data_IF_800650233370
#
_entry.id   IF_800650233370
#
_cell.length_a   1.000
_cell.length_b   1.000
_cell.length_c   1.000
_cell.angle_alpha   90.00
_cell.angle_beta   90.00
_cell.angle_gamma   90.00
#
_symmetry.space_group_name_H-M   'P 1'
#
loop_
_entity.id
_entity.type
_entity.pdbx_description
1 polymer ?
#
# COMPACT_ATOMS: atom_id res chain seq x y z
N UNK A 1 -1.79 9.61 -10.57
CA UNK A 1 -2.35 10.46 -9.31
C UNK A 1 -3.55 9.48 -9.02
N UNK A 2 -4.12 9.11 -8.10
CA UNK A 2 -5.06 8.26 -7.52
C UNK A 2 -5.81 8.77 -8.43
N UNK A 3 -7.29 7.85 -8.94
CA UNK A 3 -8.58 8.37 -9.36
C UNK A 3 -9.76 8.14 -7.96
N UNK A 4 -10.02 7.54 -7.16
CA UNK A 4 -10.53 7.14 -5.92
C UNK A 4 -9.74 6.90 -5.03
N UNK A 5 -10.53 7.36 -3.69
CA UNK A 5 -9.97 7.00 -2.49
C UNK A 5 -10.98 6.67 -1.86
N UNK A 6 -11.06 5.22 -0.72
CA UNK A 6 -11.49 5.07 -0.07
C UNK A 6 -11.19 5.30 1.46
N UNK A 7 -11.44 5.80 2.79
CA UNK A 7 -11.19 6.04 3.92
C UNK A 7 -11.84 5.81 4.62
N UNK A 8 -11.91 5.87 6.30
CA UNK A 8 -12.06 5.84 7.23
C UNK A 8 -13.28 6.71 7.13
N UNK A 9 -14.22 7.23 7.88
CA UNK A 9 -15.19 8.27 8.50
C UNK A 9 -14.47 8.89 8.97
N UNK A 10 -14.00 8.28 10.44
CA UNK A 10 -13.75 8.78 11.62
C UNK A 10 -12.21 9.83 11.21
N UNK A 11 -11.53 9.63 10.26
CA UNK A 11 -10.22 10.65 10.13
C UNK A 11 -10.60 12.02 9.34
N UNK A 12 -11.59 12.14 8.64
CA UNK A 12 -12.28 13.24 8.27
C UNK A 12 -12.71 14.64 9.11
N UNK A 13 -13.07 14.19 10.29
CA UNK A 13 -12.89 15.09 11.35
C UNK A 13 -11.57 15.84 11.77
N UNK A 14 -10.52 15.28 11.08
CA UNK A 14 -9.47 15.80 12.25
C UNK A 14 -8.78 16.23 11.58
N UNK A 15 -8.86 16.45 10.16
CA UNK A 15 -7.94 17.01 8.36
C UNK A 15 -6.71 16.20 8.26
N UNK A 16 -6.51 15.24 8.99
CA UNK A 16 -5.89 14.04 8.77
C UNK A 16 -6.46 13.00 7.58
N UNK A 17 -6.44 13.17 6.37
CA UNK A 17 -6.96 12.51 5.46
C UNK A 17 -6.32 11.03 5.08
N UNK A 18 -5.27 11.69 5.16
CA UNK A 18 -4.10 10.24 4.69
C UNK A 18 -4.07 9.19 5.50
N UNK A 19 -3.81 9.41 6.66
CA UNK A 19 -3.62 8.46 7.75
C UNK A 19 -5.01 7.31 7.34
N UNK A 20 -6.57 8.25 7.57
CA UNK A 20 -7.57 7.07 6.91
C UNK A 20 -7.54 6.39 6.04
N UNK A 21 -6.77 6.61 5.14
CA UNK A 21 -7.00 5.87 3.59
C UNK A 21 -6.79 4.26 3.70
N UNK A 22 -7.78 3.33 3.30
CA UNK A 22 -7.95 2.02 3.44
C UNK A 22 -7.79 1.45 1.91
N UNK A 23 -8.26 2.16 0.77
CA UNK A 23 -7.83 1.63 -0.29
C UNK A 23 -7.65 2.93 -1.58
N UNK A 24 -7.08 2.22 -2.62
CA UNK A 24 -7.11 3.32 -3.38
C UNK A 24 -7.21 2.82 -4.77
N UNK A 25 -8.16 3.48 -6.04
CA UNK A 25 -8.63 3.07 -7.22
C UNK A 25 -7.47 3.49 -8.14
N UNK A 26 -7.15 3.16 -9.11
CA UNK A 26 -6.44 3.42 -10.35
C UNK A 26 -7.57 3.27 -11.25
N UNK A 27 -8.28 3.95 -12.36
CA UNK A 27 -9.37 3.98 -13.23
C UNK A 27 -8.70 4.28 -14.55
N UNK A 28 -8.47 3.20 -15.73
CA UNK A 28 -8.26 3.24 -17.07
C UNK A 28 -9.32 3.02 -18.16
N UNK A 29 -8.97 3.65 -19.27
CA UNK A 29 -10.19 3.51 -19.90
C UNK A 29 -9.76 1.71 -20.91
N UNK A 30 -8.54 1.01 -20.45
CA UNK A 30 -7.59 0.01 -20.90
C UNK A 30 -6.79 -0.23 -20.62
N UNK A 31 -6.71 -1.66 -19.13
CA UNK A 31 -5.81 -1.38 -18.37
C UNK A 31 -4.30 -1.88 -19.67
N UNK A 32 -3.14 -1.63 -18.79
CA UNK A 32 -1.94 -1.57 -19.99
C UNK A 32 -0.44 -1.98 -18.75
N UNK A 33 0.12 -2.28 -19.48
CA UNK A 33 1.22 -2.86 -18.64
C UNK A 33 2.04 -1.94 -18.15
N UNK A 34 1.95 -0.34 -18.59
CA UNK A 34 2.45 1.15 -18.25
C UNK A 34 1.86 1.33 -16.98
N UNK A 35 0.84 1.01 -16.56
CA UNK A 35 -0.06 1.22 -15.68
C UNK A 35 -0.29 0.66 -14.25
N UNK A 36 1.24 -0.70 -14.31
CA UNK A 36 1.66 -0.82 -13.52
C UNK A 36 2.27 -0.40 -12.46
N UNK A 37 3.82 0.31 -12.42
CA UNK A 37 4.01 1.11 -11.72
C UNK A 37 3.55 2.61 -11.33
N UNK A 38 2.65 3.49 -12.03
CA UNK A 38 1.67 4.16 -11.54
C UNK A 38 1.27 3.34 -10.13
N UNK A 39 0.02 2.39 -10.32
CA UNK A 39 -0.22 1.67 -9.01
C UNK A 39 0.57 1.29 -8.24
N UNK A 40 1.57 0.74 -8.37
CA UNK A 40 2.47 0.44 -7.25
C UNK A 40 3.22 1.56 -6.64
N UNK A 41 3.30 2.65 -7.24
CA UNK A 41 4.00 3.74 -6.59
C UNK A 41 2.93 4.37 -5.45
N UNK A 42 1.66 4.71 -5.74
CA UNK A 42 0.69 4.71 -5.71
C UNK A 42 0.25 3.86 -3.99
N UNK A 43 0.15 2.32 -4.11
CA UNK A 43 0.32 1.51 -3.29
C UNK A 43 0.93 1.82 -2.19
N UNK A 44 3.18 2.17 -2.48
CA UNK A 44 3.65 2.07 -1.59
C UNK A 44 3.34 3.52 -0.82
N UNK A 45 3.14 4.73 -1.62
CA UNK A 45 3.07 5.67 -0.87
C UNK A 45 1.93 6.17 -0.24
N UNK A 46 0.99 5.62 -0.44
CA UNK A 46 -0.45 5.69 0.50
C UNK A 46 -0.22 4.58 1.69
N UNK A 47 0.95 3.63 1.73
CA UNK A 47 0.75 2.67 2.48
C UNK A 47 1.97 3.55 3.70
N UNK A 48 2.55 4.15 2.91
CA UNK A 48 3.51 5.19 4.29
C UNK A 48 2.96 6.35 5.06
N UNK A 49 1.79 6.46 4.18
CA UNK A 49 0.96 7.59 4.53
C UNK A 49 -0.53 7.19 6.03
N UNK A 50 -0.65 6.43 5.60
CA UNK A 50 -2.17 5.58 6.01
C UNK A 50 -1.25 5.01 7.60
N UNK A 51 -2.14 4.74 8.04
CA UNK A 51 -2.53 4.14 9.65
C UNK A 51 -3.15 2.78 9.18
N UNK A 52 -3.41 2.41 8.11
CA UNK A 52 -4.23 0.77 7.31
C UNK A 52 -3.18 -0.14 6.59
N UNK A 53 -3.30 -1.40 7.10
CA UNK A 53 -2.71 -1.90 5.51
C UNK A 53 -3.77 -2.27 4.13
N UNK A 54 -3.18 -0.61 3.46
CA UNK A 54 -3.76 -0.47 2.02
C UNK A 54 -3.41 -1.70 1.09
N UNK A 55 -4.76 -1.52 0.14
CA UNK A 55 -4.53 -2.01 -1.19
C UNK A 55 -4.70 -1.23 -1.95
N UNK A 56 -4.92 -1.31 -3.21
CA UNK A 56 -5.45 -0.58 -4.68
C UNK A 56 -5.55 -1.41 -5.50
N UNK A 57 -6.59 -1.11 -6.69
CA UNK A 57 -7.60 -1.75 -7.53
C UNK A 57 -6.87 -1.10 -8.98
N UNK A 58 -6.71 -1.61 -9.79
CA UNK A 58 -6.29 -0.97 -11.31
C UNK A 58 -7.61 -1.88 -11.77
N UNK A 59 -8.23 -1.01 -12.61
CA UNK A 59 -9.89 -1.30 -13.30
C UNK A 59 -9.70 -0.49 -14.46
N UNK A 60 -10.39 -1.06 -14.89
CA UNK A 60 -10.94 -0.57 -16.27
C UNK A 60 -12.68 0.02 -15.82
N UNK A 61 -13.36 -0.68 -14.82
CA UNK A 61 -15.08 -1.17 -14.67
C UNK A 61 -15.50 -1.99 -15.53
N UNK A 62 -14.90 -2.49 -16.41
CA UNK A 62 -15.48 -3.91 -17.20
C UNK A 62 -15.00 -5.00 -16.16
N UNK A 63 -14.28 -5.76 -17.14
CA UNK A 63 -13.43 -7.11 -16.77
C UNK A 63 -12.44 -6.86 -16.51
N UNK A 64 -11.62 -6.28 -16.52
CA UNK A 64 -9.92 -5.92 -15.35
C UNK A 64 -10.21 -5.46 -13.74
N UNK A 65 -9.95 -5.73 -13.17
CA UNK A 65 -10.25 -5.87 -11.90
C UNK A 65 -8.68 -6.61 -11.08
N UNK A 66 -7.51 -5.58 -10.82
CA UNK A 66 -6.49 -6.60 -10.52
C UNK A 66 -6.32 -5.74 -9.23
N UNK A 67 -5.90 -6.10 -7.97
CA UNK A 67 -5.52 -5.87 -6.70
C UNK A 67 -4.36 -5.95 -6.13
N UNK A 68 -3.47 -5.26 -5.59
CA UNK A 68 -2.27 -4.98 -5.69
C UNK A 68 -2.09 -4.49 -3.92
N UNK A 69 -1.45 -5.15 -3.34
CA UNK A 69 -1.07 -5.03 -2.20
C UNK A 69 0.47 -5.20 -1.15
N UNK A 70 0.84 -4.87 -0.38
CA UNK A 70 2.28 -5.47 0.38
C UNK A 70 2.04 -6.66 0.86
N UNK A 71 3.12 -7.96 1.08
CA UNK A 71 3.31 -8.81 1.75
C UNK A 71 4.19 -8.64 3.06
N UNK A 72 4.50 -9.15 4.11
CA UNK A 72 5.76 -9.17 5.12
C UNK A 72 6.53 -8.79 4.90
N UNK A 73 7.22 -9.05 3.57
CA UNK A 73 8.71 -8.87 3.36
C UNK A 73 8.86 -8.12 2.24
N UNK A 74 7.43 -7.27 2.39
CA UNK A 74 7.50 -6.11 1.25
C UNK A 74 7.77 -6.00 -0.01
N UNK A 75 7.02 -7.18 -0.44
CA UNK A 75 6.61 -8.07 -2.12
C UNK A 75 5.62 -7.48 -2.39
N UNK A 76 5.27 -6.54 -3.71
CA UNK A 76 4.04 -6.45 -3.76
C UNK A 76 3.38 -7.28 -5.00
N UNK A 77 2.41 -8.16 -3.77
CA UNK A 77 1.38 -9.12 -4.44
C UNK A 77 0.10 -8.52 -5.13
N UNK A 78 -0.28 -9.45 -5.77
CA UNK A 78 -1.69 -8.87 -6.94
C UNK A 78 -2.16 -10.42 -7.14
N UNK A 79 -3.55 -10.06 -7.37
CA UNK A 79 -4.39 -11.06 -8.72
C UNK A 79 -5.30 -10.00 -8.86
N UNK A 80 -5.77 -11.24 -10.42
CA UNK A 80 -6.99 -10.69 -10.86
C UNK A 80 -8.37 -11.12 -10.30
N UNK A 81 -9.30 -10.46 -10.20
CA UNK A 81 -10.58 -10.90 -9.87
C UNK A 81 -11.21 -11.20 -11.03
N UNK A 82 -12.14 -12.63 -10.87
CA UNK A 82 -13.26 -13.62 -11.97
C UNK A 82 -13.68 -12.52 -13.07
N UNK A 83 -14.39 -11.85 -12.14
CA UNK A 83 -15.35 -10.42 -12.61
C UNK A 83 -15.36 -9.06 -11.81
N UNK A 84 -16.22 -8.28 -12.27
CA UNK A 84 -16.76 -7.54 -11.28
C UNK A 84 -17.47 -7.60 -10.17
N UNK A 85 -18.51 -8.85 -10.54
CA UNK A 85 -19.15 -9.09 -9.09
C UNK A 85 -18.38 -9.40 -8.08
N UNK A 86 -17.24 -10.64 -8.52
CA UNK A 86 -16.38 -11.18 -7.60
C UNK A 86 -15.20 -9.96 -7.14
N UNK A 87 -14.87 -9.03 -7.80
CA UNK A 87 -14.25 -7.93 -7.25
C UNK A 87 -14.88 -6.93 -5.93
N UNK A 88 -16.07 -6.79 -6.52
CA UNK A 88 -16.93 -5.79 -5.39
C UNK A 88 -16.84 -6.53 -4.34
N UNK A 89 -17.60 -7.96 -4.31
CA UNK A 89 -17.66 -8.35 -2.87
C UNK A 89 -16.74 -8.75 -2.34
N UNK A 90 -15.47 -8.76 -2.97
CA UNK A 90 -13.50 -8.83 -2.13
C UNK A 90 -13.72 -7.65 -1.36
N UNK A 91 -13.98 -6.29 -2.27
CA UNK A 91 -13.66 -5.19 -1.53
C UNK A 91 -14.71 -4.68 -0.56
N UNK A 92 -16.23 -5.27 -0.71
CA UNK A 92 -16.75 -5.00 0.12
C UNK A 92 -16.44 -5.49 1.46
N UNK A 93 -16.02 -6.99 1.69
CA UNK A 93 -15.80 -7.62 2.49
C UNK A 93 -14.58 -6.98 3.67
N UNK A 94 -13.76 -6.62 2.84
CA UNK A 94 -12.27 -5.95 3.18
C UNK A 94 -12.76 -4.89 4.03
N UNK A 95 -13.42 -3.97 3.47
CA UNK A 95 -13.40 -2.70 4.00
C UNK A 95 -14.54 -2.58 5.20
N UNK A 96 -15.35 -3.72 5.50
CA UNK A 96 -16.34 -3.87 6.60
C UNK A 96 -15.51 -4.87 7.22
N UNK A 97 -14.95 -5.99 7.49
CA UNK A 97 -13.50 -6.31 8.06
C UNK A 97 -12.57 -5.53 8.94
N UNK A 98 -12.01 -4.91 7.74
CA UNK A 98 -10.66 -3.64 8.42
C UNK A 98 -11.18 -2.56 10.05
N UNK A 99 -12.49 -2.90 10.28
CA UNK A 99 -13.36 -1.88 10.49
C UNK A 99 -12.54 -1.54 12.26
N UNK A 100 -12.15 -3.00 12.65
CA UNK A 100 -11.32 -3.13 14.31
C UNK A 100 -9.77 -3.62 14.25
N UNK A 101 -9.33 -3.53 12.89
CA UNK A 101 -7.53 -3.85 13.40
C UNK A 101 -6.93 -2.08 13.61
N UNK A 102 -7.14 -1.77 14.74
CA UNK A 102 -6.17 -0.15 15.07
C UNK A 102 -5.03 -1.43 15.18
N UNK A 103 -3.89 -0.91 14.41
CA UNK A 103 -2.58 -1.08 14.33
C UNK A 103 -1.68 -0.08 15.56
N UNK A 104 -1.75 -0.60 17.03
CA UNK A 104 -1.08 0.22 17.74
C UNK A 104 0.51 -0.16 17.45
N UNK A 105 1.18 0.83 17.16
CA UNK A 105 2.35 0.89 16.90
C UNK A 105 3.07 0.58 18.30
N UNK A 106 3.56 -0.73 19.00
CA UNK A 106 4.16 -0.55 19.49
C UNK A 106 5.63 -1.39 18.60
N UNK A 107 6.51 -0.24 18.83
CA UNK A 107 8.19 -0.47 18.27
C UNK A 107 8.62 -1.22 18.76
N UNK A 108 8.99 -2.55 18.62
CA UNK A 108 9.49 -3.50 19.05
C UNK A 108 11.34 -3.19 18.98
N UNK A 109 11.88 -2.81 19.68
CA UNK A 109 12.99 -1.63 19.40
C UNK A 109 14.46 -3.18 18.80
N UNK A 110 14.00 -4.04 18.99
CA UNK A 110 14.71 -5.16 18.73
C UNK A 110 14.38 -5.72 16.97
N UNK A 111 13.60 -4.99 15.90
CA UNK A 111 13.12 -5.55 14.91
C UNK A 111 14.76 -5.02 13.99
N UNK A 112 14.98 -5.97 13.27
CA UNK A 112 16.18 -6.15 12.65
C UNK A 112 15.97 -4.67 11.55
N UNK A 113 16.47 -3.95 11.90
CA UNK A 113 17.10 -2.52 11.22
C UNK A 113 17.88 -3.02 9.99
N UNK A 114 17.30 -3.32 8.34
CA UNK A 114 18.17 -3.84 7.56
C UNK A 114 17.70 -5.12 6.48
N UNK A 115 16.59 -4.68 5.96
CA UNK A 115 16.03 -5.20 4.99
C UNK A 115 16.08 -4.27 3.60
N UNK A 116 16.99 -4.03 2.91
CA UNK A 116 16.99 -3.74 1.06
C UNK A 116 15.59 -3.58 0.79
N UNK A 117 15.13 -2.51 0.56
CA UNK A 117 13.47 -2.78 -0.71
C UNK A 117 14.38 -3.10 -1.82
N UNK A 118 14.66 -4.54 -2.27
CA UNK A 118 15.16 -5.03 -3.30
C UNK A 118 13.22 -4.73 -4.55
N UNK A 119 12.98 -3.73 -5.26
CA UNK A 119 11.60 -3.57 -6.00
C UNK A 119 12.60 -4.59 -7.31
N UNK A 120 13.66 -5.67 -7.24
CA UNK A 120 13.86 -5.81 -8.10
C UNK A 120 13.14 -7.53 -7.98
N UNK A 121 12.72 -7.74 -6.93
CA UNK A 121 11.73 -8.49 -7.24
C UNK A 121 10.37 -8.52 -7.19
N UNK A 122 9.79 -7.75 -8.51
CA UNK A 122 8.15 -8.64 -8.43
C UNK A 122 8.13 -9.38 -8.85
N UNK A 123 8.27 -10.17 -7.61
CA UNK A 123 8.24 -12.01 -7.95
C UNK A 123 6.64 -12.11 -8.69
N UNK A 124 6.87 -13.67 -9.14
CA UNK A 124 5.94 -14.14 -10.00
C UNK A 124 4.24 -13.46 -10.11
N UNK A 125 4.29 -12.83 -10.83
CA UNK A 125 2.58 -12.26 -10.72
C UNK A 125 2.15 -13.16 -11.00
N UNK A 126 1.71 -14.64 -10.27
CA UNK A 126 1.00 -15.88 -10.91
C UNK A 126 0.91 -16.50 -9.67
N UNK A 127 -0.08 -16.09 -8.94
CA UNK A 127 -0.47 -17.97 -8.23
C UNK A 127 -1.83 -17.89 -8.65
N UNK A 128 -2.40 -19.12 -8.35
CA UNK A 128 -4.06 -19.21 -8.70
C UNK A 128 -5.29 -18.44 -7.76
N UNK A 129 -6.09 -17.49 -8.16
CA UNK A 129 -6.74 -16.47 -7.64
C UNK A 129 -7.53 -17.31 -6.48
N UNK A 130 -7.42 -18.69 -6.10
CA UNK A 130 -8.28 -18.76 -4.37
C UNK A 130 -6.44 -18.46 -3.26
N UNK A 131 -6.04 -18.76 -3.52
CA UNK A 131 -4.80 -18.47 -2.76
C UNK A 131 -4.41 -17.51 -2.22
N UNK A 132 -4.28 -16.50 -3.43
CA UNK A 132 -3.75 -15.07 -2.98
C UNK A 132 -5.03 -14.03 -2.62
N UNK A 133 -6.18 -14.83 -2.49
CA UNK A 133 -7.71 -14.27 -1.71
C UNK A 133 -7.72 -14.10 -0.35
N UNK A 134 -6.92 -14.86 0.50
CA UNK A 134 -6.58 -15.42 1.66
C UNK A 134 -5.77 -14.30 1.88
N UNK A 135 -4.33 -14.51 1.38
CA UNK A 135 -3.21 -13.66 1.64
C UNK A 135 -3.85 -11.84 1.63
N UNK A 136 -5.16 -11.73 0.90
CA UNK A 136 -5.27 -10.07 0.59
C UNK A 136 -5.95 -9.83 1.77
N UNK A 137 -6.67 -10.83 2.21
CA UNK A 137 -7.52 -10.59 3.30
C UNK A 137 -6.88 -10.40 4.75
N UNK A 138 -5.42 -10.95 4.64
CA UNK A 138 -4.65 -11.82 6.11
C UNK A 138 -3.40 -10.46 5.51
N UNK A 139 -3.84 -9.29 4.74
CA UNK A 139 -2.46 -8.32 4.38
C UNK A 139 -1.98 -7.34 5.62
N UNK A 140 -0.69 -7.63 5.83
CA UNK A 140 -0.02 -6.60 6.45
C UNK A 140 -0.17 -5.08 6.58
N UNK A 141 0.07 -4.71 7.58
CA UNK A 141 0.87 -2.94 7.64
C UNK A 141 2.03 -3.25 7.11
N UNK A 142 2.53 -2.80 6.36
CA UNK A 142 3.95 -2.68 5.93
C UNK A 142 4.79 -1.65 6.73
N UNK A 143 5.47 -1.78 7.35
CA UNK A 143 6.66 -0.63 7.56
C UNK A 143 8.10 -0.11 6.55
N UNK A 144 8.76 0.32 6.00
CA UNK A 144 9.54 1.02 5.68
C UNK A 144 10.51 1.94 6.16
N UNK A 145 11.64 1.43 5.95
CA UNK A 145 13.25 2.02 6.39
C UNK A 145 13.87 2.12 5.25
N UNK A 146 14.59 3.33 5.04
CA UNK A 146 15.82 3.13 4.35
C UNK A 146 16.88 4.08 4.62
N UNK A 147 17.34 3.48 4.28
CA UNK A 147 19.52 3.49 5.03
C UNK A 147 19.68 4.17 3.87
N UNK A 148 20.71 5.16 4.15
CA UNK A 148 21.33 6.42 2.96
C UNK A 148 22.54 5.89 3.21
N UNK A 149 23.64 5.92 2.97
CA UNK A 149 25.20 5.78 3.03
C UNK A 149 26.30 7.40 3.19
N UNK A 150 25.18 8.55 3.53
CA UNK A 150 25.15 9.69 3.40
C UNK A 150 24.78 10.54 4.75
N UNK A 151 25.57 10.54 5.40
CA UNK A 151 25.34 11.12 7.10
C UNK A 151 24.69 10.15 7.91
N UNK A 152 24.46 10.02 9.13
CA UNK A 152 23.89 9.38 10.00
C UNK A 152 22.47 10.03 10.12
N UNK A 153 21.29 10.22 9.34
CA UNK A 153 20.14 10.46 9.09
C UNK A 153 19.37 10.14 9.85
N UNK A 154 19.61 8.84 11.06
CA UNK A 154 18.85 8.18 11.87
C UNK A 154 18.81 9.92 13.39
N UNK A 155 20.22 10.51 13.22
CA UNK A 155 20.28 11.44 14.13
C UNK A 155 19.00 12.81 13.82
N UNK A 156 19.04 12.84 12.47
CA UNK A 156 17.97 14.04 11.61
C UNK A 156 16.46 13.66 11.89
N UNK A 157 16.22 12.27 11.92
CA UNK A 157 14.97 11.83 12.68
C UNK A 157 14.32 11.78 13.91
N UNK A 158 15.03 12.02 14.82
CA UNK A 158 14.79 12.35 16.13
C UNK A 158 14.68 13.67 16.43
N UNK A 159 15.21 14.80 15.43
CA UNK A 159 14.84 16.21 15.52
C UNK A 159 13.49 16.46 14.80
N UNK A 160 12.77 15.53 13.65
CA UNK A 160 11.60 15.64 12.85
C UNK A 160 10.60 15.08 13.18
N UNK A 161 8.71 15.99 12.73
CA UNK A 161 7.79 15.52 13.25
C UNK A 161 7.42 14.05 12.45
N UNK A 162 6.69 13.06 12.88
CA UNK A 162 6.03 11.88 11.90
C UNK A 162 5.95 12.27 10.54
N UNK A 163 4.92 13.55 10.26
CA UNK A 163 4.67 13.78 9.15
C UNK A 163 6.00 14.54 8.25
N UNK A 164 6.85 15.00 8.44
CA UNK A 164 8.41 15.17 7.85
C UNK A 164 8.78 13.88 7.26
N UNK A 165 8.94 12.90 8.60
CA UNK A 165 9.06 11.43 8.48
C UNK A 165 8.60 11.29 7.45
N UNK A 166 7.32 10.95 6.98
CA UNK A 166 6.25 10.11 5.86
C UNK A 166 6.29 10.95 5.04
N UNK A 167 6.67 12.64 5.07
CA UNK A 167 6.63 13.19 3.50
C UNK A 167 8.23 12.70 3.10
N UNK A 168 9.15 12.58 3.26
CA UNK A 168 10.21 12.60 3.42
C UNK A 168 10.82 11.19 2.17
N UNK A 169 10.13 10.29 3.23
CA UNK A 169 9.87 8.80 3.01
C UNK A 169 9.31 8.51 1.32
N UNK A 170 8.05 9.52 1.05
CA UNK A 170 7.29 9.79 -0.04
C UNK A 170 7.88 10.01 -1.24
N UNK A 171 8.61 11.09 -0.88
CA UNK A 171 9.18 11.48 -1.96
C UNK A 171 10.49 10.81 -2.45
N UNK A 172 10.80 10.11 -1.68
CA UNK A 172 12.03 8.88 -2.15
C UNK A 172 11.36 7.93 -2.96
N UNK A 173 10.42 7.40 -2.66
CA UNK A 173 9.42 6.63 -3.28
C UNK A 173 9.34 7.34 -4.69
N UNK A 174 8.75 8.12 -4.92
CA UNK A 174 8.88 8.64 -6.07
C UNK A 174 9.84 8.92 -6.41
N UNK A 175 10.94 9.23 -6.09
CA UNK A 175 12.81 9.23 -6.98
C UNK A 175 12.56 7.63 -7.43
N UNK A 176 12.89 6.50 -6.42
CA UNK A 176 12.75 5.63 -7.25
C UNK A 176 12.12 4.62 -8.10
N UNK A 177 10.99 5.28 -8.65
CA UNK A 177 9.99 5.04 -9.38
C UNK A 177 9.44 5.71 -11.07
N UNK A 178 10.16 6.97 -10.85
CA UNK A 178 10.22 8.35 -11.69
C UNK A 178 11.21 8.39 -12.58
#
# INVERSE_FOLDING_TARGET
MTDVLVMNKSFYNVLDYYSGIRAGFELKKRVQDIHVYQVITELIATNILSNFAVFFVLTDLNDCWIFYWLSNDRTVMMFRAIDSSNALDIIGRTLDEDSISTATTTIDPNFPIGSRINFCHLGNLQGEASENVDLFFNRPKVQFEFEDDVANMKDMFDEMTEEEIKGWKVRRVIKLFG
#
